data_IF_506363443297
#
_entry.id   IF_506363443297
#
_cell.length_a   1.000
_cell.length_b   1.000
_cell.length_c   1.000
_cell.angle_alpha   90.00
_cell.angle_beta   90.00
_cell.angle_gamma   90.00
#
_symmetry.space_group_name_H-M   'P 1'
#
loop_
_entity.id
_entity.type
_entity.pdbx_description
1 polymer ?
#
# COMPACT_ATOMS: atom_id res chain seq x y z
N UNK A 1 43.69 50.36 46.63
CA UNK A 1 43.10 48.93 47.18
C UNK A 1 41.37 49.38 46.75
N UNK A 2 40.91 51.00 46.84
CA UNK A 2 39.74 51.32 47.03
C UNK A 2 39.12 51.19 45.43
N UNK A 3 40.16 51.62 44.43
CA UNK A 3 39.40 51.89 43.08
C UNK A 3 39.00 50.01 42.39
N UNK A 4 39.93 49.05 42.86
CA UNK A 4 39.65 47.76 42.26
C UNK A 4 38.56 47.38 42.96
N UNK A 5 37.83 47.34 44.17
CA UNK A 5 36.34 47.21 44.65
C UNK A 5 35.42 47.61 43.98
N UNK A 6 35.69 49.22 43.58
CA UNK A 6 34.56 49.99 42.75
C UNK A 6 34.28 49.31 41.22
N UNK A 7 35.73 49.17 40.61
CA UNK A 7 35.35 48.77 39.62
C UNK A 7 34.49 47.07 39.45
N UNK A 8 34.87 46.25 40.80
CA UNK A 8 34.21 45.04 40.90
C UNK A 8 32.70 44.69 41.31
N UNK A 9 31.94 45.95 42.14
CA UNK A 9 31.03 46.30 42.28
C UNK A 9 30.11 46.87 40.65
N UNK A 10 30.84 47.72 40.30
CA UNK A 10 29.89 48.20 38.55
C UNK A 10 30.13 46.83 37.54
N UNK A 11 31.20 46.14 38.02
CA UNK A 11 30.73 44.40 37.20
C UNK A 11 29.32 43.88 37.15
N UNK A 12 29.34 43.94 38.64
CA UNK A 12 28.99 42.91 39.68
C UNK A 12 26.98 43.59 39.43
N UNK A 13 26.93 45.30 39.73
CA UNK A 13 25.70 45.60 39.23
C UNK A 13 25.31 45.53 37.89
N UNK A 14 26.55 45.63 36.76
CA UNK A 14 26.06 45.52 35.34
C UNK A 14 25.92 44.15 35.36
N UNK A 15 26.29 43.10 35.78
CA UNK A 15 25.48 41.78 35.64
C UNK A 15 24.22 41.62 36.23
N UNK A 16 23.95 42.20 37.33
CA UNK A 16 22.53 41.73 37.96
C UNK A 16 21.45 42.20 36.86
N UNK A 17 21.69 43.46 36.86
CA UNK A 17 20.77 44.70 35.45
C UNK A 17 20.89 44.11 34.13
N UNK A 18 21.91 43.19 32.99
CA UNK A 18 21.80 42.10 32.72
C UNK A 18 20.74 40.95 33.03
N UNK A 19 21.04 40.55 33.82
CA UNK A 19 20.29 39.18 33.75
C UNK A 19 18.75 39.43 34.19
N UNK A 20 18.44 41.10 35.11
CA UNK A 20 17.17 41.57 34.92
C UNK A 20 16.42 41.54 33.61
N UNK A 21 17.51 42.53 32.63
CA UNK A 21 16.95 42.50 31.49
C UNK A 21 16.73 41.19 30.89
N UNK A 22 17.24 39.83 30.68
CA UNK A 22 17.28 38.92 29.99
C UNK A 22 15.91 38.26 30.32
N UNK A 23 15.56 38.50 31.89
CA UNK A 23 14.18 37.79 33.05
C UNK A 23 13.22 38.45 32.18
N UNK A 24 12.94 39.69 32.33
CA UNK A 24 11.72 40.32 31.89
C UNK A 24 11.71 40.18 30.52
N UNK A 25 12.63 40.15 29.26
CA UNK A 25 12.32 39.68 27.99
C UNK A 25 11.73 38.65 28.08
N UNK A 26 12.14 37.37 28.87
CA UNK A 26 11.85 35.94 28.96
C UNK A 26 10.36 36.32 29.03
N UNK A 27 10.02 36.87 29.92
CA UNK A 27 8.65 37.18 30.38
C UNK A 27 7.75 38.06 29.53
N UNK A 28 8.33 38.89 28.78
CA UNK A 28 7.76 39.54 27.53
C UNK A 28 7.52 38.55 26.53
N UNK A 29 8.55 37.69 25.94
CA UNK A 29 8.36 36.64 24.70
C UNK A 29 6.93 35.60 24.94
N UNK A 30 7.54 35.31 26.56
CA UNK A 30 5.84 34.21 27.64
C UNK A 30 5.08 34.73 26.82
N UNK A 31 5.07 35.85 27.37
CA UNK A 31 3.64 36.89 27.40
C UNK A 31 2.75 36.81 25.76
N UNK A 32 3.96 37.29 24.79
CA UNK A 32 3.57 36.88 23.33
C UNK A 32 3.22 35.71 22.94
N UNK A 33 3.87 35.34 23.14
CA UNK A 33 3.52 33.55 22.66
C UNK A 33 2.09 33.23 23.51
N UNK A 34 1.73 33.63 24.72
CA UNK A 34 0.36 33.23 24.92
C UNK A 34 -0.57 34.27 24.70
N UNK A 35 -0.65 35.51 24.39
CA UNK A 35 -1.25 36.19 23.19
C UNK A 35 -1.29 35.41 21.74
N UNK A 36 -0.74 35.29 21.22
CA UNK A 36 -0.50 34.19 20.00
C UNK A 36 -1.03 32.73 20.31
N UNK A 37 -1.25 32.23 21.00
CA UNK A 37 -1.61 30.69 21.25
C UNK A 37 -3.57 31.34 21.75
N UNK A 38 -3.22 32.19 21.96
CA UNK A 38 -4.82 32.85 22.62
C UNK A 38 -5.44 33.52 21.37
N UNK A 39 -5.22 33.88 20.43
CA UNK A 39 -5.27 34.46 18.88
C UNK A 39 -5.14 33.33 18.51
N UNK A 40 -4.58 32.43 18.10
CA UNK A 40 -4.77 30.90 18.03
C UNK A 40 -5.92 30.01 18.10
N UNK A 41 -6.34 30.26 19.19
CA UNK A 41 -7.58 29.88 20.00
C UNK A 41 -8.81 30.10 19.55
N UNK A 42 -8.54 31.71 19.25
CA UNK A 42 -10.02 32.59 19.30
C UNK A 42 -9.82 32.01 17.73
N UNK A 43 -8.84 32.60 17.08
CA UNK A 43 -9.17 32.01 15.50
C UNK A 43 -9.56 30.72 15.01
N UNK A 44 -9.29 29.42 15.76
CA UNK A 44 -10.08 28.19 15.86
C UNK A 44 -11.19 28.23 15.96
N UNK A 45 -11.27 28.91 17.24
CA UNK A 45 -13.17 28.91 17.96
C UNK A 45 -14.01 29.83 16.38
N UNK A 46 -13.27 30.94 15.63
CA UNK A 46 -14.04 31.36 15.00
C UNK A 46 -13.99 30.92 13.79
N UNK A 47 -13.52 30.25 13.14
CA UNK A 47 -13.39 29.67 12.14
C UNK A 47 -13.07 27.96 11.76
N UNK A 48 -13.36 26.89 13.13
CA UNK A 48 -13.15 25.18 13.33
C UNK A 48 -14.76 25.05 13.57
N UNK A 49 -15.79 25.09 12.01
CA UNK A 49 -16.48 24.28 12.00
C UNK A 49 -16.19 22.49 12.45
N UNK A 50 -17.08 22.27 13.21
CA UNK A 50 -17.15 20.72 13.93
C UNK A 50 -17.18 19.34 12.07
N UNK A 51 -16.84 20.31 11.06
CA UNK A 51 -16.84 19.07 10.70
C UNK A 51 -15.74 17.95 9.94
N UNK A 52 -14.72 18.08 10.22
CA UNK A 52 -13.70 16.93 10.27
C UNK A 52 -13.49 15.60 10.85
N UNK A 53 -14.63 15.79 12.31
CA UNK A 53 -14.88 14.93 12.90
C UNK A 53 -16.16 14.62 12.24
N UNK A 54 -17.32 15.18 11.57
CA UNK A 54 -18.41 14.51 11.03
C UNK A 54 -17.88 14.07 10.20
N UNK A 55 -16.88 14.09 8.80
CA UNK A 55 -16.47 13.64 7.77
C UNK A 55 -16.09 12.30 8.26
N UNK A 56 -14.90 12.11 8.79
CA UNK A 56 -14.38 10.68 8.83
C UNK A 56 -15.83 9.71 9.62
N UNK A 57 -16.48 10.44 10.65
CA UNK A 57 -17.60 9.38 11.37
C UNK A 57 -18.67 9.15 9.81
N UNK A 58 -18.75 9.82 9.21
CA UNK A 58 -19.74 9.88 7.73
C UNK A 58 -19.33 9.08 6.83
N UNK A 59 -18.04 9.08 6.55
CA UNK A 59 -18.02 7.96 5.65
C UNK A 59 -17.34 6.85 5.98
N UNK A 60 -16.81 6.40 7.55
CA UNK A 60 -16.40 5.28 7.94
C UNK A 60 -17.99 4.45 8.07
N UNK A 61 -18.91 5.75 8.59
CA UNK A 61 -20.63 4.79 8.88
C UNK A 61 -21.25 4.37 7.63
N UNK A 62 -21.03 5.07 6.51
CA UNK A 62 -21.58 4.59 5.27
C UNK A 62 -20.50 3.67 4.85
N UNK A 63 -19.28 3.28 5.40
CA UNK A 63 -18.45 2.01 4.86
C UNK A 63 -18.97 0.54 5.75
N UNK A 64 -19.22 0.70 6.55
CA UNK A 64 -19.66 -0.08 7.98
C UNK A 64 -20.97 -0.87 7.72
N UNK A 65 -21.90 0.37 6.80
CA UNK A 65 -23.27 -0.01 6.15
C UNK A 65 -23.34 -0.65 5.55
N UNK A 66 -22.62 -0.46 4.09
CA UNK A 66 -22.65 -1.22 3.11
C UNK A 66 -21.04 -0.91 2.19
N UNK A 67 -19.94 -1.51 3.00
CA UNK A 67 -18.43 -1.76 2.06
C UNK A 67 -18.94 -1.81 0.65
N UNK A 68 -19.55 -2.74 0.18
CA UNK A 68 -19.45 -3.05 -1.55
C UNK A 68 -20.03 -1.35 -2.23
N UNK A 69 -20.83 -0.75 -1.65
CA UNK A 69 -21.37 0.67 -1.86
C UNK A 69 -20.65 1.30 -2.07
N UNK A 70 -19.46 1.50 -1.08
CA UNK A 70 -18.59 2.46 -1.22
C UNK A 70 -17.40 2.03 -1.76
N UNK A 71 -17.09 0.90 -1.94
CA UNK A 71 -16.41 0.07 -3.31
C UNK A 71 -16.67 0.60 -4.34
N UNK A 72 -17.81 0.66 -4.82
CA UNK A 72 -18.58 0.53 -6.21
C UNK A 72 -18.74 2.10 -6.32
N UNK A 73 -18.56 3.07 -5.64
CA UNK A 73 -18.42 4.36 -5.31
C UNK A 73 -17.26 4.62 -6.21
N UNK A 74 -15.72 4.36 -5.27
CA UNK A 74 -15.00 5.21 -5.19
C UNK A 74 -14.09 3.73 -6.50
N UNK A 75 -14.47 3.58 -7.26
CA UNK A 75 -13.70 2.03 -8.02
C UNK A 75 -14.68 1.97 -9.47
N UNK A 76 -14.55 2.83 -10.39
CA UNK A 76 -15.42 2.96 -11.59
C UNK A 76 -15.40 1.81 -12.05
N UNK A 77 -13.78 1.15 -12.43
CA UNK A 77 -13.72 -0.66 -13.02
C UNK A 77 -14.73 -1.36 -11.86
N UNK A 78 -14.66 -1.26 -10.98
CA UNK A 78 -15.75 -2.19 -10.06
C UNK A 78 -15.10 -3.47 -9.90
N UNK A 79 -13.57 -3.92 -10.01
CA UNK A 79 -12.65 -4.77 -10.53
C UNK A 79 -13.02 -6.20 -9.40
N UNK A 80 -13.29 -7.24 -9.64
CA UNK A 80 -13.75 -8.37 -8.98
C UNK A 80 -12.13 -9.33 -8.88
N UNK A 81 -11.59 -9.87 -8.07
CA UNK A 81 -10.69 -10.61 -8.04
C UNK A 81 -10.87 -12.22 -8.63
N UNK A 82 -10.09 -12.36 -9.74
CA UNK A 82 -10.12 -13.95 -10.63
C UNK A 82 -10.00 -14.56 -10.01
N UNK A 83 -10.25 -15.75 -10.04
CA UNK A 83 -9.79 -16.90 -9.58
C UNK A 83 -8.27 -17.26 -10.02
N UNK A 84 -8.05 -17.10 -10.92
CA UNK A 84 -6.58 -16.99 -11.24
C UNK A 84 -5.48 -15.99 -10.94
N UNK A 85 -5.94 -15.05 -10.09
CA UNK A 85 -5.09 -13.82 -9.86
C UNK A 85 -4.55 -13.06 -10.50
N UNK A 86 -4.97 -13.42 -11.94
CA UNK A 86 -4.49 -12.18 -13.31
C UNK A 86 -4.67 -10.93 -12.61
N UNK A 87 -5.34 -10.69 -12.13
CA UNK A 87 -6.18 -9.15 -12.01
C UNK A 87 -5.49 -8.60 -10.27
N UNK A 88 -4.62 -9.27 -9.54
CA UNK A 88 -4.70 -9.01 -7.85
C UNK A 88 -4.11 -7.50 -7.90
N UNK A 89 -3.51 -7.50 -8.48
CA UNK A 89 -2.90 -6.16 -8.34
C UNK A 89 -3.75 -5.01 -8.36
N UNK A 90 -4.33 -4.89 -9.61
CA UNK A 90 -5.60 -4.06 -10.14
C UNK A 90 -6.77 -4.20 -8.76
N UNK A 91 -6.59 -5.29 -8.01
CA UNK A 91 -7.66 -5.45 -7.41
C UNK A 91 -7.21 -4.93 -5.84
N UNK A 92 -5.79 -5.20 -5.69
CA UNK A 92 -5.67 -4.57 -4.50
C UNK A 92 -5.26 -3.23 -4.22
N UNK A 93 -4.97 -2.75 -5.39
CA UNK A 93 -5.13 -0.95 -5.65
C UNK A 93 -6.54 -0.83 -5.49
N UNK A 94 -7.59 -1.42 -5.91
CA UNK A 94 -8.73 -0.81 -5.34
C UNK A 94 -9.45 -1.63 -4.21
N UNK A 95 -8.93 -2.17 -3.58
CA UNK A 95 -8.97 -2.46 -2.00
C UNK A 95 -8.30 -1.13 -1.23
N UNK A 96 -7.28 -1.02 -1.71
CA UNK A 96 -6.31 0.13 -0.80
C UNK A 96 -7.31 1.62 -1.16
N UNK A 97 -7.98 1.88 -2.30
CA UNK A 97 -8.19 2.63 -2.56
C UNK A 97 -9.94 3.20 -1.69
N UNK A 98 -10.56 1.93 -1.30
CA UNK A 98 -11.81 1.96 -0.66
C UNK A 98 -11.25 2.01 0.85
N UNK A 99 -9.81 1.33 1.23
CA UNK A 99 -9.90 1.68 2.54
C UNK A 99 -9.12 2.71 2.85
N UNK A 100 -8.88 3.88 2.08
CA UNK A 100 -8.33 4.89 2.36
C UNK A 100 -9.23 5.82 2.19
N UNK A 101 -10.11 5.74 1.68
CA UNK A 101 -11.37 6.45 1.55
C UNK A 101 -12.59 6.39 2.68
N UNK A 102 -12.28 5.08 3.17
CA UNK A 102 -13.51 5.23 4.51
C UNK A 102 -12.64 5.45 5.50
N UNK A 103 -11.20 5.48 5.81
CA UNK A 103 -10.55 5.62 6.82
C UNK A 103 -9.89 6.95 6.60
N UNK A 104 -10.09 7.85 5.62
CA UNK A 104 -9.35 9.11 5.59
C UNK A 104 -7.69 8.66 5.28
N UNK A 105 -7.08 7.58 5.65
CA UNK A 105 -5.75 7.47 5.32
C UNK A 105 -5.15 7.96 3.78
N UNK A 106 -4.19 8.92 4.29
CA UNK A 106 -3.25 9.48 3.37
C UNK A 106 -2.14 8.83 2.93
N UNK A 107 -1.90 7.38 3.21
CA UNK A 107 -0.88 6.89 2.88
C UNK A 107 -1.90 5.28 2.36
N UNK A 108 -0.74 4.56 1.90
CA UNK A 108 -1.58 2.93 1.62
C UNK A 108 -1.71 2.27 2.89
N UNK A 109 -2.90 1.30 3.13
CA UNK A 109 -3.14 0.56 3.92
C UNK A 109 -1.73 -0.28 4.13
N UNK A 110 -1.30 -0.75 3.51
CA UNK A 110 -0.12 -1.90 3.08
C UNK A 110 1.09 -1.61 3.97
N UNK A 111 0.98 0.21 4.20
CA UNK A 111 2.33 0.63 4.43
C UNK A 111 1.99 0.58 5.86
N UNK A 112 0.74 0.81 6.69
CA UNK A 112 0.72 0.75 8.18
C UNK A 112 0.75 -0.48 8.94
N UNK A 113 1.76 -0.53 9.72
CA UNK A 113 1.74 -2.14 9.88
C UNK A 113 0.83 -2.44 10.93
N UNK A 114 0.35 -3.67 10.94
CA UNK A 114 -1.05 -4.42 12.01
C UNK A 114 -2.32 -3.82 11.72
N UNK A 115 -2.42 -2.71 10.60
CA UNK A 115 -3.81 -1.69 10.27
C UNK A 115 -5.08 -2.64 10.44
N UNK A 116 -5.18 -3.70 9.95
CA UNK A 116 -6.24 -4.63 9.46
C UNK A 116 -6.02 -5.63 10.98
N UNK A 117 -5.12 -6.03 11.75
CA UNK A 117 -5.32 -6.56 13.15
C UNK A 117 -5.81 -5.66 14.05
N UNK A 118 -5.53 -4.25 13.73
CA UNK A 118 -6.15 -3.10 14.85
C UNK A 118 -7.26 -2.99 15.08
N UNK A 119 -8.35 -3.70 13.84
CA UNK A 119 -9.64 -3.09 13.66
C UNK A 119 -10.20 -3.78 14.95
N UNK A 120 -11.29 -2.72 14.91
CA UNK A 120 -12.33 -2.92 16.12
C UNK A 120 -13.09 -4.05 14.98
N UNK A 121 -14.69 -5.19 15.49
CA UNK A 121 -15.20 -5.60 15.58
C UNK A 121 -16.38 -5.07 14.36
N UNK A 122 -16.43 -4.23 14.81
CA UNK A 122 -17.48 -3.53 13.67
C UNK A 122 -16.83 -3.11 12.14
N UNK A 123 -15.64 -2.62 12.39
CA UNK A 123 -14.81 -2.18 11.34
C UNK A 123 -14.44 -3.54 10.49
N UNK A 124 -13.83 -4.34 11.46
CA UNK A 124 -13.39 -5.46 10.91
C UNK A 124 -14.21 -6.78 10.11
N UNK A 125 -15.58 -6.36 10.56
CA UNK A 125 -16.44 -7.42 9.85
C UNK A 125 -16.95 -6.52 8.62
N UNK A 126 -16.85 -4.79 8.28
CA UNK A 126 -17.15 -4.38 7.26
C UNK A 126 -16.12 -4.27 6.04
N UNK A 127 -14.78 -4.89 6.60
CA UNK A 127 -13.46 -5.24 5.64
C UNK A 127 -13.90 -6.54 4.99
N UNK A 128 -13.83 -7.37 6.04
CA UNK A 128 -14.62 -8.83 5.63
C UNK A 128 -15.59 -8.75 4.28
N UNK A 129 -16.52 -8.27 4.79
CA UNK A 129 -17.49 -8.00 4.10
C UNK A 129 -17.33 -7.77 2.50
N UNK A 130 -16.24 -6.17 2.73
CA UNK A 130 -15.94 -5.45 1.43
C UNK A 130 -14.74 -6.85 0.59
N UNK A 131 -14.26 -7.85 1.46
CA UNK A 131 -13.14 -8.11 0.26
C UNK A 131 -14.19 -9.46 -0.25
N UNK A 132 -15.27 -10.04 0.77
CA UNK A 132 -16.10 -11.07 0.07
C UNK A 132 -16.66 -10.82 -1.02
N UNK A 133 -17.12 -9.58 -0.91
CA UNK A 133 -18.35 -9.03 -2.32
C UNK A 133 -17.24 -8.40 -3.29
N UNK A 134 -15.85 -8.78 -3.51
CA UNK A 134 -15.20 -8.00 -4.41
C UNK A 134 -14.35 -9.52 -4.79
N UNK A 135 -14.85 -10.58 -4.76
CA UNK A 135 -13.89 -12.61 -4.99
C UNK A 135 -14.94 -12.60 -6.50
N UNK A 136 -14.53 -13.17 -7.08
CA UNK A 136 -14.97 -14.26 -8.23
C UNK A 136 -15.80 -15.36 -7.21
N UNK A 137 -17.13 -15.55 -7.90
CA UNK A 137 -17.78 -16.68 -6.71
C UNK A 137 -17.26 -18.24 -6.78
N UNK A 138 -16.30 -18.37 -7.09
CA UNK A 138 -15.18 -19.83 -7.56
C UNK A 138 -14.61 -19.50 -6.11
N UNK A 139 -13.92 -18.15 -6.34
CA UNK A 139 -12.76 -17.75 -4.81
C UNK A 139 -13.87 -17.66 -3.51
N UNK A 140 -15.01 -17.12 -3.35
CA UNK A 140 -15.73 -17.05 -2.68
C UNK A 140 -16.35 -17.91 -1.76
N UNK A 141 -16.45 -18.97 -2.80
CA UNK A 141 -17.17 -20.23 -2.28
C UNK A 141 -15.98 -20.77 -1.45
N UNK A 142 -14.21 -21.06 -1.99
CA UNK A 142 -13.28 -21.42 -1.17
C UNK A 142 -13.02 -20.93 0.13
N UNK A 143 -13.35 -19.60 0.04
CA UNK A 143 -12.71 -18.81 1.11
C UNK A 143 -13.94 -18.05 2.17
N UNK A 144 -15.27 -19.06 1.93
CA UNK A 144 -16.49 -19.09 2.44
C UNK A 144 -16.33 -20.84 3.54
N UNK A 145 -15.13 -21.45 3.35
CA UNK A 145 -15.11 -23.22 3.72
C UNK A 145 -14.01 -22.62 4.68
N UNK A 146 -13.31 -21.88 4.71
CA UNK A 146 -12.23 -21.44 5.78
C UNK A 146 -12.65 -20.44 6.84
N UNK A 147 -13.90 -20.48 6.87
CA UNK A 147 -14.56 -19.59 7.96
C UNK A 147 -14.02 -18.66 9.06
N UNK A 148 -13.11 -18.28 7.72
CA UNK A 148 -11.94 -16.63 8.51
C UNK A 148 -13.42 -15.55 8.97
N UNK A 149 -13.18 -15.07 10.02
CA UNK A 149 -13.50 -14.13 10.79
C UNK A 149 -12.31 -12.99 11.03
N UNK A 150 -11.28 -13.07 10.31
CA UNK A 150 -10.65 -11.69 10.71
C UNK A 150 -10.47 -11.44 9.80
N UNK A 151 -9.98 -10.09 9.36
CA UNK A 151 -10.00 -9.60 7.71
C UNK A 151 -8.69 -9.33 7.56
N UNK A 152 -7.55 -9.50 8.48
CA UNK A 152 -5.99 -9.59 8.29
C UNK A 152 -5.63 -11.21 7.62
N UNK A 153 -6.35 -12.28 7.47
CA UNK A 153 -6.26 -13.49 7.87
C UNK A 153 -6.98 -13.88 6.52
N UNK A 154 -8.02 -13.21 6.04
CA UNK A 154 -8.22 -13.25 5.09
C UNK A 154 -7.74 -12.65 3.46
N UNK A 155 -7.39 -11.30 4.08
CA UNK A 155 -6.55 -10.84 3.04
C UNK A 155 -5.49 -11.62 2.59
N UNK A 156 -4.51 -11.65 3.92
CA UNK A 156 -3.30 -12.51 3.76
C UNK A 156 -4.04 -14.00 2.68
N UNK A 157 -4.73 -15.17 3.15
CA UNK A 157 -5.17 -16.16 2.55
C UNK A 157 -4.97 -15.33 0.98
N UNK A 158 -5.76 -14.54 0.51
CA UNK A 158 -5.56 -14.14 -0.40
C UNK A 158 -4.98 -13.45 -1.79
N UNK A 159 -3.84 -12.81 -0.36
CA UNK A 159 -2.51 -12.35 -0.87
C UNK A 159 -1.84 -13.63 -1.73
N UNK A 160 -2.08 -14.41 -1.22
CA UNK A 160 -1.02 -15.55 -0.92
C UNK A 160 -1.35 -16.52 -1.98
N UNK A 161 -2.90 -16.64 -2.30
CA UNK A 161 -3.16 -17.79 -2.92
C UNK A 161 -3.31 -16.90 -4.82
N UNK A 162 -3.80 -15.48 -4.77
CA UNK A 162 -3.99 -14.36 -5.74
C UNK A 162 -3.01 -14.10 -6.30
N UNK A 163 -1.73 -13.36 -5.48
CA UNK A 163 -0.83 -13.27 -5.67
C UNK A 163 0.33 -13.48 -6.88
N UNK A 164 0.32 -14.98 -6.45
CA UNK A 164 1.26 -16.25 -6.73
C UNK A 164 0.64 -16.64 -7.96
N UNK A 165 -0.96 -16.73 -8.46
CA UNK A 165 -1.44 -16.99 -9.39
C UNK A 165 -0.98 -16.11 -10.54
N UNK A 166 -1.29 -14.56 -10.15
CA UNK A 166 -0.93 -13.70 -11.25
C UNK A 166 0.32 -14.03 -11.56
N UNK A 167 1.31 -13.96 -10.98
CA UNK A 167 2.78 -14.71 -11.12
C UNK A 167 2.52 -15.63 -12.31
N UNK A 168 1.65 -16.61 -11.95
CA UNK A 168 1.86 -17.77 -13.01
C UNK A 168 1.37 -17.53 -14.12
N UNK A 169 0.32 -16.60 -14.23
CA UNK A 169 -0.23 -16.08 -15.33
C UNK A 169 0.76 -15.81 -16.17
N UNK A 170 2.01 -15.24 -15.73
CA UNK A 170 2.46 -14.13 -16.47
C UNK A 170 3.76 -15.26 -16.77
N UNK A 171 4.38 -15.76 -15.88
CA UNK A 171 4.75 -17.13 -16.65
C UNK A 171 4.22 -18.13 -17.76
N UNK A 172 3.02 -17.93 -17.86
CA UNK A 172 2.56 -19.09 -18.73
C UNK A 172 2.37 -18.12 -19.87
N UNK A 173 2.44 -16.62 -19.73
CA UNK A 173 2.44 -15.80 -20.90
C UNK A 173 4.06 -15.50 -21.59
N UNK A 174 5.01 -16.04 -20.84
CA UNK A 174 6.35 -15.92 -20.77
C UNK A 174 6.63 -17.31 -21.83
N UNK A 175 5.88 -18.26 -21.41
CA UNK A 175 6.09 -19.68 -21.99
C UNK A 175 5.14 -19.69 -23.73
N UNK A 176 4.06 -18.89 -23.65
CA UNK A 176 3.63 -18.99 -24.90
C UNK A 176 4.86 -17.65 -26.21
N UNK A 177 5.19 -17.29 -25.49
CA UNK A 177 5.90 -15.87 -26.74
C UNK A 177 7.69 -16.29 -27.08
N UNK A 178 7.81 -17.14 -25.56
CA UNK A 178 8.76 -17.97 -26.43
C UNK A 178 9.24 -19.46 -27.02
N UNK A 179 7.49 -20.22 -26.81
CA UNK A 179 7.31 -21.00 -27.90
C UNK A 179 7.19 -20.66 -29.16
N UNK A 180 6.05 -19.16 -29.22
CA UNK A 180 6.40 -18.59 -30.88
C UNK A 180 7.77 -18.48 -31.42
N UNK A 181 8.50 -17.29 -30.37
CA UNK A 181 10.01 -17.18 -30.53
C UNK A 181 10.67 -18.63 -31.81
N UNK A 182 10.28 -19.46 -30.72
CA UNK A 182 11.22 -21.17 -31.64
C UNK A 182 10.37 -21.77 -32.66
N UNK A 183 9.29 -21.30 -33.21
CA UNK A 183 8.83 -21.71 -34.31
C UNK A 183 9.21 -21.29 -35.36
N UNK A 184 9.81 -20.54 -35.42
CA UNK A 184 10.76 -20.19 -36.69
C UNK A 184 10.24 -20.02 -38.48
N UNK A 185 8.11 -19.66 -38.01
CA UNK A 185 7.55 -19.82 -39.22
C UNK A 185 8.12 -18.31 -40.23
N UNK A 186 7.78 -18.34 -41.52
CA UNK A 186 7.84 -17.04 -42.14
C UNK A 186 6.53 -16.50 -41.44
N UNK A 187 7.24 -15.18 -42.07
CA UNK A 187 6.42 -13.78 -42.00
C UNK A 187 4.94 -13.75 -42.73
N UNK A 188 4.05 -13.84 -42.12
CA UNK A 188 2.37 -13.71 -42.77
C UNK A 188 1.87 -13.13 -42.21
N UNK A 189 0.45 -12.45 -42.76
CA UNK A 189 -0.82 -12.15 -42.42
C UNK A 189 -1.11 -12.69 -40.89
N UNK A 190 -1.07 -14.22 -40.53
CA UNK A 190 -1.28 -15.55 -39.96
C UNK A 190 -0.26 -15.05 -38.68
N UNK A 191 0.93 -14.53 -39.11
CA UNK A 191 2.04 -14.82 -38.12
C UNK A 191 1.86 -13.71 -37.53
N UNK A 192 1.36 -12.12 -38.31
CA UNK A 192 1.42 -11.18 -37.46
C UNK A 192 0.35 -10.81 -36.53
N UNK A 193 -1.10 -11.47 -36.53
CA UNK A 193 -1.68 -11.94 -35.84
C UNK A 193 -1.44 -12.74 -34.57
N UNK A 194 -1.06 -13.89 -34.88
CA UNK A 194 -0.36 -14.34 -33.34
C UNK A 194 0.70 -13.34 -32.64
N UNK A 195 1.48 -13.21 -33.49
CA UNK A 195 2.44 -11.92 -32.66
C UNK A 195 1.61 -11.10 -31.51
N UNK A 196 0.59 -10.12 -32.73
CA UNK A 196 0.01 -9.15 -31.86
C UNK A 196 -1.17 -9.67 -30.81
N UNK A 197 -1.60 -10.91 -31.13
CA UNK A 197 -2.26 -11.88 -29.72
C UNK A 197 -1.18 -11.64 -28.44
N UNK A 198 -0.47 -12.68 -28.59
CA UNK A 198 0.58 -12.96 -27.72
C UNK A 198 1.28 -11.43 -27.15
N UNK A 199 1.75 -10.36 -27.99
CA UNK A 199 1.79 -9.31 -26.82
C UNK A 199 0.77 -8.46 -26.65
N UNK A 200 -0.26 -8.66 -27.09
CA UNK A 200 -1.40 -7.47 -26.26
C UNK A 200 -1.60 -8.34 -25.24
N UNK A 201 -1.57 -9.34 -24.89
CA UNK A 201 -1.37 -9.99 -23.20
C UNK A 201 -0.78 -9.74 -22.64
N UNK A 202 0.36 -10.03 -22.61
CA UNK A 202 1.70 -9.65 -22.59
C UNK A 202 1.27 -8.01 -22.04
N UNK A 203 1.24 -7.08 -22.72
CA UNK A 203 1.05 -5.64 -22.50
C UNK A 203 -0.66 -5.49 -21.38
N UNK A 204 -1.19 -6.21 -21.51
CA UNK A 204 -2.26 -6.29 -20.40
C UNK A 204 -1.90 -6.56 -19.40
N UNK A 205 -0.93 -8.01 -19.34
CA UNK A 205 -0.53 -8.37 -18.12
C UNK A 205 0.80 -6.92 -17.29
N UNK A 206 0.68 -6.07 -18.05
CA UNK A 206 1.71 -5.07 -17.87
C UNK A 206 2.99 -5.77 -16.81
N UNK A 207 3.29 -6.30 -17.58
CA UNK A 207 5.07 -6.97 -17.44
C UNK A 207 6.34 -5.91 -17.49
N UNK A 208 6.86 -5.33 -16.40
CA UNK A 208 7.93 -4.51 -16.68
C UNK A 208 8.99 -5.09 -17.76
N UNK A 209 10.00 -4.19 -18.42
CA UNK A 209 10.91 -4.84 -18.80
C UNK A 209 12.25 -5.39 -18.03
N UNK A 210 12.17 -5.25 -16.11
CA UNK A 210 13.19 -5.91 -15.50
C UNK A 210 12.36 -7.37 -15.52
N UNK A 211 10.95 -6.70 -14.88
CA UNK A 211 10.21 -8.42 -14.51
C UNK A 211 9.84 -9.56 -16.42
N UNK A 212 10.15 -8.62 -17.12
CA UNK A 212 10.00 -9.73 -18.14
C UNK A 212 11.62 -10.85 -18.56
N UNK A 213 12.62 -9.82 -18.30
CA UNK A 213 13.67 -10.96 -18.17
C UNK A 213 13.87 -11.86 -17.09
N UNK A 214 13.51 -11.30 -15.72
CA UNK A 214 13.01 -12.51 -14.75
C UNK A 214 12.14 -13.81 -15.42
N UNK A 215 11.14 -13.57 -15.99
CA UNK A 215 10.39 -14.45 -16.21
C UNK A 215 10.79 -15.06 -17.36
N UNK A 216 11.82 -14.49 -17.91
CA UNK A 216 11.97 -15.36 -19.13
C UNK A 216 13.00 -16.06 -18.89
N UNK A 217 14.34 -16.24 -17.13
CA UNK A 217 14.59 -16.90 -16.94
C UNK A 217 14.14 -17.82 -16.28
N UNK A 218 13.20 -17.71 -15.66
CA UNK A 218 12.27 -18.48 -14.94
C UNK A 218 11.47 -19.71 -15.81
N UNK A 219 11.25 -19.36 -16.98
CA UNK A 219 10.52 -20.09 -18.07
C UNK A 219 11.48 -20.99 -18.77
N UNK A 220 12.81 -20.66 -18.74
CA UNK A 220 14.05 -21.04 -18.94
C UNK A 220 14.90 -22.42 -18.33
N UNK A 221 14.65 -22.14 -16.88
CA UNK A 221 15.09 -22.99 -15.81
C UNK A 221 14.76 -24.11 -16.28
N UNK A 222 15.25 -25.21 -15.90
CA UNK A 222 15.49 -26.46 -16.11
C UNK A 222 15.34 -27.48 -14.22
N UNK A 223 14.82 -28.55 -14.12
CA UNK A 223 14.82 -29.00 -12.78
C UNK A 223 16.14 -29.82 -12.68
N UNK A 224 17.30 -29.63 -12.06
CA UNK A 224 18.73 -30.24 -11.79
C UNK A 224 18.02 -31.75 -11.81
N UNK A 225 18.98 -32.69 -12.46
CA UNK A 225 18.36 -34.18 -12.56
C UNK A 225 19.04 -34.62 -10.94
N UNK A 226 17.67 -35.56 -10.87
CA UNK A 226 17.22 -36.20 -9.66
C UNK A 226 15.74 -35.18 -8.82
N UNK A 227 15.97 -34.26 -8.91
CA UNK A 227 14.81 -32.90 -8.59
C UNK A 227 13.24 -32.91 -9.22
N UNK A 228 12.80 -33.51 -8.65
CA UNK A 228 11.25 -33.50 -8.98
C UNK A 228 10.60 -31.73 -10.23
N UNK A 229 10.01 -32.08 -11.19
CA UNK A 229 10.12 -30.87 -11.87
C UNK A 229 9.16 -30.02 -11.31
N UNK A 230 7.60 -30.40 -10.83
CA UNK A 230 7.06 -29.30 -9.72
C UNK A 230 7.20 -29.34 -8.68
N UNK A 231 8.19 -29.82 -8.23
CA UNK A 231 9.17 -29.64 -6.95
C UNK A 231 10.61 -28.39 -6.97
N UNK A 232 10.97 -28.67 -8.01
CA UNK A 232 11.77 -27.30 -8.82
C UNK A 232 11.02 -26.40 -9.13
N UNK A 233 9.94 -26.21 -9.76
CA UNK A 233 9.04 -24.61 -10.27
C UNK A 233 8.35 -24.38 -9.22
N UNK A 234 8.36 -24.98 -7.72
CA UNK A 234 7.83 -24.21 -6.65
C UNK A 234 8.56 -23.54 -5.68
N UNK A 235 10.29 -24.38 -6.02
CA UNK A 235 11.26 -23.69 -5.40
C UNK A 235 11.79 -22.51 -5.72
N UNK A 236 11.71 -22.60 -7.25
CA UNK A 236 12.30 -21.19 -7.68
C UNK A 236 11.10 -20.37 -8.23
N UNK A 237 10.01 -20.12 -7.83
CA UNK A 237 8.88 -19.39 -7.29
C UNK A 237 8.86 -18.71 -5.80
N UNK A 238 9.00 -19.00 -5.25
CA UNK A 238 8.93 -19.36 -3.70
C UNK A 238 9.82 -18.12 -3.15
N UNK A 239 11.12 -18.03 -3.46
CA UNK A 239 12.01 -16.95 -3.26
C UNK A 239 11.61 -15.14 -3.99
N UNK A 240 11.22 -15.66 -5.26
CA UNK A 240 10.80 -14.65 -5.82
C UNK A 240 9.32 -14.24 -5.90
N UNK A 241 8.50 -14.75 -5.29
CA UNK A 241 6.84 -14.54 -4.61
C UNK A 241 7.59 -13.61 -3.46
N UNK A 242 8.82 -14.29 -2.34
CA UNK A 242 8.90 -13.20 -1.13
C UNK A 242 9.53 -12.09 -1.29
N UNK A 243 10.38 -12.11 -2.51
CA UNK A 243 11.05 -10.57 -2.81
C UNK A 243 9.93 -9.69 -3.24
N UNK A 244 9.95 -8.66 -2.16
CA UNK A 244 9.76 -7.10 -1.92
C UNK A 244 10.12 -6.15 -2.70
N UNK A 245 11.23 -6.70 -3.92
CA UNK A 245 11.69 -5.90 -4.70
C UNK A 245 12.25 -6.86 -5.78
N UNK A 246 12.32 -6.21 -7.29
CA UNK A 246 12.57 -6.56 -8.12
C UNK A 246 13.77 -6.63 -8.48
N UNK A 247 14.79 -8.43 -8.15
CA UNK A 247 15.82 -8.23 -8.67
C UNK A 247 16.57 -7.55 -9.83
N UNK A 248 17.13 -6.79 -9.67
CA UNK A 248 17.84 -5.83 -10.53
C UNK A 248 19.34 -6.72 -11.17
N UNK A 249 19.70 -6.07 -12.08
CA UNK A 249 20.53 -6.53 -13.10
C UNK A 249 22.06 -5.28 -12.46
N UNK A 250 21.99 -5.05 -11.11
CA UNK A 250 22.97 -4.39 -10.76
C UNK A 250 23.69 -5.26 -10.28
N UNK A 251 25.17 -5.28 -10.86
CA UNK A 251 26.03 -5.88 -10.47
C UNK A 251 27.34 -4.67 -9.63
#
# INVERSE_FOLDING_TARGET
MAEINEVKMQFQAMFEKMKNNFNAEIIRQNDEINSLNAKLVASHNAHSIPLANSLDDYLLKQFIKCPAAVYREVNPRRTLLSFDGSNYSEWETAIDRTIRHAFLLETSFLEIPLFLKSLDNARNKAVISLLRNTLDTALLTIVESDELTCADDLFTLLRNKCKRSGRRHKIILINRLLKFATERSSASEAWLARFCAVWSDIERAKISGNELGGLIMQALASAPLGVEAKTFEYSISQPLDDMTSVPTFEA
#
